data_IF_243587978863
#
_entry.id   IF_243587978863
#
_cell.length_a   1.000
_cell.length_b   1.000
_cell.length_c   1.000
_cell.angle_alpha   90.00
_cell.angle_beta   90.00
_cell.angle_gamma   90.00
#
_symmetry.space_group_name_H-M   'P 1'
#
loop_
_entity.id
_entity.type
_entity.pdbx_description
1 polymer ?
#
# COMPACT_ATOMS: atom_id res chain seq x y z
N UNK A 1 -20.95 18.84 -22.47
CA UNK A 1 -21.27 20.17 -21.64
C UNK A 1 -19.99 20.77 -21.61
N UNK A 2 -18.72 20.46 -22.19
CA UNK A 2 -17.90 21.59 -23.15
C UNK A 2 -18.53 23.09 -23.72
N UNK A 3 -18.90 22.55 -24.43
CA UNK A 3 -19.28 23.16 -25.83
C UNK A 3 -20.50 23.88 -25.68
N UNK A 4 -21.21 23.52 -24.67
CA UNK A 4 -22.32 24.41 -24.10
C UNK A 4 -21.80 25.88 -23.22
N UNK A 5 -20.80 25.84 -22.32
CA UNK A 5 -20.12 26.30 -21.43
C UNK A 5 -19.26 27.63 -22.14
N UNK A 6 -18.43 27.31 -23.27
CA UNK A 6 -17.88 28.62 -24.00
C UNK A 6 -19.10 29.39 -24.78
N UNK A 7 -19.76 28.91 -25.67
CA UNK A 7 -20.77 29.87 -25.89
C UNK A 7 -21.31 30.54 -24.58
N UNK A 8 -21.76 29.98 -23.74
CA UNK A 8 -22.33 31.01 -22.92
C UNK A 8 -21.46 32.25 -22.41
N UNK A 9 -20.03 32.20 -22.40
CA UNK A 9 -18.90 32.63 -22.37
C UNK A 9 -18.56 33.88 -23.56
N UNK A 10 -18.57 33.29 -24.40
CA UNK A 10 -18.87 33.70 -25.58
C UNK A 10 -20.02 35.10 -25.70
N UNK A 11 -21.18 34.45 -25.41
CA UNK A 11 -22.34 35.44 -25.13
C UNK A 11 -22.48 36.49 -24.78
N UNK A 12 -21.68 36.36 -23.21
CA UNK A 12 -21.74 37.28 -22.08
C UNK A 12 -20.94 38.65 -22.64
N UNK A 13 -20.22 38.29 -23.88
CA UNK A 13 -18.61 39.51 -24.19
C UNK A 13 -19.60 40.25 -25.23
N UNK A 14 -20.79 40.22 -26.05
CA UNK A 14 -20.74 40.49 -27.14
C UNK A 14 -22.21 41.62 -26.96
N UNK A 15 -22.98 41.63 -26.32
CA UNK A 15 -23.87 42.54 -25.58
C UNK A 15 -23.54 43.73 -24.78
N UNK A 16 -23.80 45.31 -25.89
CA UNK A 16 -23.31 46.24 -25.22
C UNK A 16 -24.03 47.20 -24.61
N UNK A 17 -24.15 47.04 -23.32
CA UNK A 17 -25.03 47.83 -22.04
C UNK A 17 -24.13 47.42 -20.81
N UNK A 18 -24.29 48.38 -19.68
CA UNK A 18 -23.61 48.76 -18.65
C UNK A 18 -22.20 48.09 -18.02
N UNK A 19 -22.59 46.45 -18.51
CA UNK A 19 -21.81 45.66 -17.70
C UNK A 19 -20.00 45.88 -18.61
N UNK A 20 -20.29 46.67 -20.08
CA UNK A 20 -19.19 46.58 -20.84
C UNK A 20 -18.26 48.16 -20.86
N UNK A 21 -19.00 48.59 -20.09
CA UNK A 21 -18.51 50.35 -19.48
C UNK A 21 -17.76 49.72 -18.09
N UNK A 22 -17.99 49.07 -17.61
CA UNK A 22 -17.76 48.39 -15.81
C UNK A 22 -16.23 48.15 -16.11
N UNK A 23 -16.41 46.88 -17.57
CA UNK A 23 -15.01 46.28 -18.03
C UNK A 23 -14.04 47.32 -18.31
N UNK A 24 -14.41 48.72 -18.67
CA UNK A 24 -12.94 49.62 -19.27
C UNK A 24 -12.67 50.39 -17.77
N UNK A 25 -13.22 50.08 -16.95
CA UNK A 25 -12.75 50.67 -15.32
C UNK A 25 -11.09 50.18 -15.26
N UNK A 26 -10.22 51.09 -14.87
CA UNK A 26 -8.80 50.53 -15.05
C UNK A 26 -9.01 49.26 -13.50
N UNK A 27 -9.80 49.64 -12.78
CA UNK A 27 -9.97 48.97 -10.96
C UNK A 27 -10.57 48.07 -11.83
N UNK A 28 -11.79 48.08 -11.97
CA UNK A 28 -12.34 46.75 -12.45
C UNK A 28 -11.73 45.38 -13.56
N UNK A 29 -10.62 45.80 -13.90
CA UNK A 29 -9.80 45.24 -15.26
C UNK A 29 -8.65 45.02 -14.38
N UNK A 30 -8.35 45.54 -13.15
CA UNK A 30 -7.12 44.65 -11.78
C UNK A 30 -7.90 43.80 -10.99
N UNK A 31 -8.78 44.30 -10.81
CA UNK A 31 -9.98 43.07 -9.74
C UNK A 31 -10.33 42.01 -10.80
N UNK A 32 -10.69 42.04 -12.13
CA UNK A 32 -10.95 40.47 -13.06
C UNK A 32 -9.65 40.22 -13.26
N UNK A 33 -8.49 40.53 -13.74
CA UNK A 33 -7.11 39.97 -13.91
C UNK A 33 -6.64 39.71 -12.64
N UNK A 34 -6.44 39.85 -11.45
CA UNK A 34 -6.59 39.48 -10.19
C UNK A 34 -7.27 38.39 -9.74
N UNK A 35 -8.66 38.31 -10.10
CA UNK A 35 -9.73 37.18 -10.18
C UNK A 35 -9.38 36.09 -10.78
N UNK A 36 -8.78 36.18 -12.31
CA UNK A 36 -8.53 35.32 -13.28
C UNK A 36 -7.05 34.53 -12.69
N UNK A 37 -6.35 35.45 -12.41
CA UNK A 37 -4.96 35.20 -11.63
C UNK A 37 -5.43 33.98 -10.55
N UNK A 38 -5.53 34.69 -9.40
CA UNK A 38 -6.23 33.52 -8.34
C UNK A 38 -7.44 31.96 -8.07
N UNK A 39 -7.98 31.94 -9.84
CA UNK A 39 -8.24 31.20 -10.25
C UNK A 39 -8.11 30.16 -10.83
N UNK A 40 -6.36 30.25 -11.66
CA UNK A 40 -5.51 30.34 -12.36
C UNK A 40 -4.75 29.30 -11.61
N UNK A 41 -4.14 30.29 -10.65
CA UNK A 41 -3.17 29.83 -9.50
C UNK A 41 -3.95 28.61 -8.22
N UNK A 42 -5.21 28.78 -7.93
CA UNK A 42 -5.74 28.01 -7.35
C UNK A 42 -6.35 26.75 -7.94
N UNK A 43 -6.77 26.82 -9.58
CA UNK A 43 -6.83 25.57 -10.24
C UNK A 43 -5.63 24.49 -10.23
N UNK A 44 -4.77 25.70 -10.26
CA UNK A 44 -2.83 25.26 -10.58
C UNK A 44 -2.74 24.58 -9.12
N UNK A 45 -3.01 25.02 -8.19
CA UNK A 45 -2.41 24.72 -6.89
C UNK A 45 -3.60 23.16 -6.78
N UNK A 46 -4.90 23.36 -7.19
CA UNK A 46 -5.68 22.37 -7.35
C UNK A 46 -5.70 20.70 -8.35
N UNK A 47 -4.80 21.07 -9.21
CA UNK A 47 -4.40 20.21 -10.09
C UNK A 47 -3.44 19.26 -9.58
N UNK A 48 -2.48 20.22 -8.80
CA UNK A 48 -1.31 19.64 -8.17
C UNK A 48 -1.41 19.08 -6.88
N UNK A 49 -2.55 19.37 -6.04
CA UNK A 49 -2.97 18.92 -4.74
C UNK A 49 -3.76 17.39 -5.21
N UNK A 50 -5.00 17.67 -6.24
CA UNK A 50 -5.03 16.23 -6.83
C UNK A 50 -4.29 15.45 -7.55
N UNK A 51 -3.84 15.71 -8.17
CA UNK A 51 -2.60 14.49 -9.13
C UNK A 51 -1.54 14.33 -7.74
N UNK A 52 -1.49 15.03 -6.27
CA UNK A 52 -0.44 14.08 -5.29
C UNK A 52 -1.41 13.46 -4.84
N UNK A 53 -2.81 13.70 -4.48
CA UNK A 53 -4.00 12.97 -3.79
C UNK A 53 -4.31 11.61 -4.51
N UNK A 54 -3.84 11.75 -6.05
CA UNK A 54 -4.10 10.21 -7.12
C UNK A 54 -3.28 9.37 -7.15
N UNK A 55 -2.13 9.44 -6.85
CA UNK A 55 -0.54 9.04 -6.44
C UNK A 55 -0.43 8.10 -5.35
N UNK A 56 -2.09 8.34 -4.02
CA UNK A 56 -1.75 7.28 -3.03
C UNK A 56 -2.34 5.88 -3.76
N UNK A 57 -1.95 5.07 -3.03
CA UNK A 57 -2.63 3.82 -3.93
C UNK A 57 -2.48 3.02 -2.23
N UNK A 58 -3.55 2.28 -1.70
CA UNK A 58 -3.87 1.74 -0.50
C UNK A 58 -4.31 0.15 -0.99
N UNK A 59 -3.36 -0.63 -0.26
CA UNK A 59 -3.74 -2.31 -1.12
C UNK A 59 -4.00 -3.46 0.43
N UNK A 60 -5.58 -3.79 0.54
CA UNK A 60 -5.34 -4.95 1.46
C UNK A 60 -4.88 -5.72 1.13
N UNK A 61 -3.85 -6.52 1.93
CA UNK A 61 -3.37 -8.15 1.45
C UNK A 61 -3.69 -8.73 2.74
N UNK A 62 -4.04 -9.78 2.24
CA UNK A 62 -5.33 -11.24 2.96
C UNK A 62 -3.99 -12.21 2.78
N UNK A 63 -3.81 -13.07 3.50
CA UNK A 63 -2.21 -14.06 3.12
C UNK A 63 -3.10 -15.18 3.93
N UNK A 64 -3.65 -16.25 3.52
CA UNK A 64 -3.62 -17.44 3.86
C UNK A 64 -2.76 -18.54 3.60
N UNK A 65 -2.38 -18.74 4.90
CA UNK A 65 -1.61 -20.74 4.89
C UNK A 65 -1.91 -21.71 5.45
N UNK A 66 -1.54 -22.54 4.74
CA UNK A 66 -2.24 -23.79 5.58
C UNK A 66 -1.21 -24.71 5.64
N UNK A 67 -0.50 -25.63 6.65
CA UNK A 67 0.50 -26.02 6.85
C UNK A 67 0.44 -27.37 7.38
N UNK A 68 0.70 -28.37 6.45
CA UNK A 68 0.26 -29.89 6.12
C UNK A 68 0.85 -30.55 7.48
N UNK A 69 1.63 -30.11 8.04
CA UNK A 69 2.65 -30.28 9.41
C UNK A 69 1.65 -30.91 10.59
N UNK A 70 1.35 -29.68 10.88
CA UNK A 70 0.19 -29.66 11.58
C UNK A 70 -1.47 -29.53 11.48
N UNK A 71 -1.74 -29.75 10.16
CA UNK A 71 -3.31 -29.24 9.93
C UNK A 71 -4.01 -27.85 10.11
N UNK A 72 -2.90 -26.96 10.10
CA UNK A 72 -3.55 -25.68 10.79
C UNK A 72 -3.76 -24.27 9.30
N UNK A 73 -4.94 -23.61 9.68
CA UNK A 73 -4.40 -22.79 8.66
C UNK A 73 -4.08 -21.39 9.13
N UNK A 74 -3.32 -20.60 8.85
CA UNK A 74 -3.29 -19.37 9.57
C UNK A 74 -3.69 -18.11 8.59
N UNK A 75 -3.69 -17.08 8.94
CA UNK A 75 -4.15 -15.52 8.30
C UNK A 75 -3.50 -14.76 8.50
N UNK A 76 -2.69 -13.95 7.63
CA UNK A 76 -2.43 -12.63 8.20
C UNK A 76 -2.74 -11.35 7.02
N UNK A 77 -2.97 -10.57 7.70
CA UNK A 77 -3.72 -9.09 7.51
C UNK A 77 -2.91 -7.69 7.31
N UNK A 78 -2.42 -7.17 6.11
CA UNK A 78 -1.92 -5.94 6.26
C UNK A 78 -2.67 -5.06 5.68
N UNK A 79 -2.12 -4.13 5.28
CA UNK A 79 -2.23 -2.62 4.64
C UNK A 79 -0.80 -2.50 4.13
N UNK A 80 -0.94 -2.52 2.51
CA UNK A 80 0.23 -1.46 1.72
C UNK A 80 -0.09 -0.18 1.25
N UNK A 81 0.38 0.65 2.05
CA UNK A 81 0.23 2.31 1.44
C UNK A 81 1.57 2.55 0.71
N UNK A 82 1.13 2.66 -0.50
CA UNK A 82 2.14 3.23 -1.45
C UNK A 82 1.66 4.59 -1.90
N UNK A 83 2.92 5.68 -1.56
CA UNK A 83 2.30 7.20 -1.14
C UNK A 83 2.34 7.18 -3.01
N UNK A 84 3.60 7.05 -3.22
CA UNK A 84 4.22 7.46 -4.48
C UNK A 84 4.50 6.01 -5.50
N UNK A 85 4.81 5.88 -6.62
CA UNK A 85 5.66 4.31 -7.21
C UNK A 85 7.02 4.54 -6.96
N UNK A 86 6.97 3.58 -6.75
CA UNK A 86 8.08 2.40 -5.96
C UNK A 86 8.46 2.70 -4.79
N UNK A 87 7.70 3.14 -4.05
CA UNK A 87 7.84 2.92 -2.54
C UNK A 87 6.54 2.54 -1.46
N UNK A 88 6.51 2.12 -0.83
CA UNK A 88 5.48 1.38 0.16
C UNK A 88 5.74 1.57 1.52
N UNK A 89 4.88 1.71 2.52
CA UNK A 89 4.80 1.25 3.80
C UNK A 89 4.10 0.11 4.01
N UNK A 90 4.11 -1.07 4.92
CA UNK A 90 3.43 -2.33 4.94
C UNK A 90 3.46 -1.94 6.68
N UNK A 91 1.92 -2.54 6.89
CA UNK A 91 1.96 -2.47 8.16
C UNK A 91 0.61 -3.54 8.37
N UNK A 92 0.38 -4.61 9.26
CA UNK A 92 0.12 -5.81 9.16
C UNK A 92 -0.13 -6.63 10.56
N UNK A 93 -0.78 -7.53 10.52
CA UNK A 93 -0.53 -8.84 11.92
C UNK A 93 -0.59 -9.96 11.10
N UNK A 94 0.15 -10.89 11.63
CA UNK A 94 0.60 -11.96 11.14
C UNK A 94 0.04 -13.30 12.04
N UNK A 95 -0.12 -14.57 11.60
CA UNK A 95 -0.54 -15.51 12.31
C UNK A 95 -1.96 -15.10 12.98
N UNK A 96 -3.37 -14.45 12.81
CA UNK A 96 -4.04 -13.56 13.17
C UNK A 96 -4.95 -15.11 13.74
N UNK A 97 -5.08 -14.98 15.27
CA UNK A 97 -5.88 -16.66 15.63
C UNK A 97 -6.81 -15.79 17.00
N UNK A 98 -7.86 -16.77 17.02
CA UNK A 98 -8.60 -16.83 18.45
C UNK A 98 -7.36 -17.30 19.58
N UNK A 99 -6.80 -16.52 20.60
CA UNK A 99 -6.53 -17.38 21.34
C UNK A 99 -7.20 -18.11 22.55
N UNK A 100 -8.23 -18.55 22.37
CA UNK A 100 -8.88 -19.15 22.90
C UNK A 100 -9.31 -20.31 22.29
N UNK A 101 -9.44 -20.73 21.29
CA UNK A 101 -9.33 -21.83 20.35
C UNK A 101 -8.34 -23.16 20.82
N UNK A 102 -8.90 -24.37 21.47
CA UNK A 102 -7.84 -25.35 21.06
C UNK A 102 -7.28 -25.72 20.16
N UNK A 103 -6.08 -25.86 20.23
CA UNK A 103 -5.17 -26.10 18.80
C UNK A 103 -5.41 -27.62 18.26
N UNK A 104 -6.13 -27.79 17.26
CA UNK A 104 -6.34 -28.68 16.75
C UNK A 104 -5.09 -29.16 15.97
N UNK A 105 -4.91 -30.30 16.63
CA UNK A 105 -3.79 -31.18 16.28
C UNK A 105 -2.52 -32.42 17.11
N UNK A 106 -2.80 -33.06 16.56
CA UNK A 106 -1.56 -34.22 17.36
C UNK A 106 -0.11 -34.17 17.57
N UNK A 107 0.32 -32.74 16.84
CA UNK A 107 1.49 -32.83 16.24
C UNK A 107 1.86 -31.03 17.16
N UNK A 108 3.01 -30.62 17.74
CA UNK A 108 3.13 -29.58 18.19
C UNK A 108 3.56 -28.47 17.27
N UNK A 109 2.76 -27.31 17.62
CA UNK A 109 3.13 -25.95 16.47
C UNK A 109 4.20 -25.37 17.43
N UNK A 110 4.77 -24.98 16.47
CA UNK A 110 6.15 -24.15 16.90
C UNK A 110 5.94 -22.60 16.62
N UNK A 111 4.81 -22.36 15.78
CA UNK A 111 4.41 -20.70 15.73
C UNK A 111 3.74 -19.75 16.66
N UNK A 112 3.89 -18.80 16.20
CA UNK A 112 3.21 -18.05 17.32
C UNK A 112 2.36 -17.14 16.96
N UNK A 113 1.22 -16.85 17.49
CA UNK A 113 -0.12 -16.36 17.11
C UNK A 113 -0.10 -14.40 17.68
N UNK A 114 -0.97 -14.08 16.82
CA UNK A 114 -0.78 -12.41 17.10
C UNK A 114 0.20 -11.50 16.48
N UNK A 115 0.88 -11.70 15.39
CA UNK A 115 2.24 -11.08 15.83
C UNK A 115 2.56 -9.86 14.59
N UNK A 116 2.99 -9.18 14.89
CA UNK A 116 3.25 -7.78 14.11
C UNK A 116 3.82 -7.45 12.67
N UNK A 117 3.68 -7.21 12.16
CA UNK A 117 4.68 -6.56 10.85
C UNK A 117 4.71 -5.44 10.40
N UNK A 118 5.81 -5.07 10.05
CA UNK A 118 5.95 -3.00 9.71
C UNK A 118 7.22 -3.15 9.02
N UNK A 119 6.63 -3.11 7.70
CA UNK A 119 7.99 -3.02 6.44
C UNK A 119 7.85 -1.31 5.73
N UNK A 120 9.31 -0.85 5.52
CA UNK A 120 9.53 0.61 4.94
C UNK A 120 9.82 -0.61 3.12
N UNK A 121 8.98 -0.74 1.94
CA UNK A 121 9.82 -1.44 0.70
C UNK A 121 9.70 -0.14 -0.16
N UNK A 122 10.73 -1.03 -1.81
CA UNK A 122 11.07 -0.25 -2.66
C UNK A 122 10.41 -1.62 -3.69
N UNK A 123 9.28 -0.94 -4.65
CA UNK A 123 9.18 -1.40 -5.94
C UNK A 123 9.84 -1.08 -7.22
N UNK A 124 10.22 -2.03 -7.89
CA UNK A 124 10.62 -1.53 -8.80
C UNK A 124 10.82 -2.73 -9.85
N UNK A 125 9.66 -2.55 -10.84
CA UNK A 125 9.68 -3.99 -12.43
C UNK A 125 9.64 -4.78 -11.63
N UNK A 126 11.01 -5.77 -11.75
CA UNK A 126 11.19 -7.08 -11.26
C UNK A 126 11.37 -7.20 -9.77
N UNK A 127 11.44 -6.71 -8.69
CA UNK A 127 11.69 -6.31 -7.46
C UNK A 127 11.60 -5.54 -6.62
N UNK A 128 10.78 -6.42 -5.32
CA UNK A 128 10.00 -5.79 -4.08
C UNK A 128 11.15 -6.18 -3.04
N UNK A 129 11.77 -5.24 -2.22
CA UNK A 129 12.61 -5.72 -1.25
C UNK A 129 11.83 -4.76 -0.47
N UNK A 130 11.89 -4.96 0.96
CA UNK A 130 11.28 -4.77 2.03
C UNK A 130 12.05 -4.95 3.41
N UNK A 131 12.26 -4.08 4.44
CA UNK A 131 12.64 -4.30 5.44
C UNK A 131 12.05 -3.55 6.50
N UNK A 132 12.42 -4.56 7.85
CA UNK A 132 11.72 -3.47 8.88
C UNK A 132 11.14 -4.70 10.39
N UNK A 133 10.31 -4.95 10.93
CA UNK A 133 9.57 -5.78 11.92
C UNK A 133 8.61 -6.67 10.71
N UNK A 134 9.16 -8.10 10.57
CA UNK A 134 8.46 -9.48 10.39
C UNK A 134 7.93 -10.45 11.75
N UNK A 135 7.17 -10.36 11.29
CA UNK A 135 6.55 -11.21 12.38
C UNK A 135 7.01 -11.18 14.27
N UNK A 136 7.32 -9.84 14.18
CA UNK A 136 7.43 -9.44 15.66
C UNK A 136 9.00 -9.16 15.83
N UNK A 137 9.51 -9.56 14.94
CA UNK A 137 11.11 -9.70 14.98
C UNK A 137 11.97 -8.75 13.86
N UNK A 138 13.10 -8.30 14.07
CA UNK A 138 13.42 -7.42 12.83
C UNK A 138 14.37 -8.11 11.59
N UNK A 139 14.00 -7.60 10.57
CA UNK A 139 14.22 -8.72 9.33
C UNK A 139 14.22 -8.08 7.57
N UNK A 140 14.19 -8.75 6.98
CA UNK A 140 14.04 -7.98 5.37
C UNK A 140 13.35 -9.09 4.79
N UNK A 141 12.59 -8.85 3.16
CA UNK A 141 11.90 -9.56 2.63
C UNK A 141 12.30 -8.93 1.02
N UNK A 142 12.46 -9.87 0.34
CA UNK A 142 12.18 -9.77 -1.19
C UNK A 142 11.95 -10.66 -1.92
N UNK A 143 10.99 -9.86 -2.83
CA UNK A 143 10.13 -10.55 -3.74
C UNK A 143 11.36 -10.53 -5.08
N UNK A 144 10.94 -11.47 -6.28
CA UNK A 144 11.23 -11.26 -7.36
C UNK A 144 10.41 -11.79 -8.14
N UNK A 145 10.52 -11.05 -9.41
CA UNK A 145 9.16 -11.74 -10.76
C UNK A 145 10.30 -11.64 -11.54
N UNK A 146 11.09 -12.68 -11.91
CA UNK A 146 12.09 -12.91 -13.10
C UNK A 146 11.81 -12.54 -14.48
N UNK A 147 10.10 -13.15 -14.53
CA UNK A 147 9.84 -13.34 -15.87
C UNK A 147 9.09 -12.27 -16.18
N UNK A 148 8.81 -10.59 -16.03
CA UNK A 148 7.53 -9.86 -15.72
C UNK A 148 7.31 -9.46 -16.97
N UNK A 149 8.17 -9.45 -18.25
CA UNK A 149 7.50 -9.43 -19.71
C UNK A 149 7.06 -10.86 -20.36
N UNK A 150 7.16 -11.60 -19.99
CA UNK A 150 6.57 -13.17 -20.58
C UNK A 150 5.26 -13.38 -20.12
N UNK A 151 3.80 -13.33 -21.03
CA UNK A 151 2.70 -13.96 -20.99
C UNK A 151 2.01 -14.91 -20.20
N UNK A 152 3.11 -15.95 -19.86
CA UNK A 152 3.15 -16.82 -19.07
C UNK A 152 3.81 -16.92 -17.96
N UNK A 153 5.04 -16.86 -17.54
CA UNK A 153 6.03 -16.90 -16.84
C UNK A 153 6.24 -15.32 -15.92
N UNK A 154 5.30 -14.23 -16.52
CA UNK A 154 5.55 -13.15 -16.02
C UNK A 154 5.00 -12.86 -14.57
N UNK A 155 3.66 -13.95 -14.72
CA UNK A 155 2.91 -14.25 -13.26
C UNK A 155 3.46 -15.23 -12.11
N UNK A 156 4.77 -15.70 -12.51
CA UNK A 156 5.49 -16.31 -11.08
C UNK A 156 6.73 -15.13 -10.33
N UNK A 157 6.09 -15.61 -9.21
CA UNK A 157 7.24 -14.39 -8.15
C UNK A 157 7.90 -15.59 -7.00
N UNK A 158 8.65 -15.52 -6.75
CA UNK A 158 9.71 -16.03 -6.29
C UNK A 158 9.91 -14.93 -4.58
N UNK A 159 9.59 -15.54 -3.67
CA UNK A 159 9.81 -14.64 -2.21
C UNK A 159 10.67 -15.41 -1.51
N UNK A 160 11.72 -14.49 -0.94
CA UNK A 160 12.49 -14.99 0.38
C UNK A 160 12.35 -14.27 1.57
N UNK A 161 12.67 -14.30 2.72
CA UNK A 161 12.69 -13.42 3.82
C UNK A 161 13.48 -14.01 5.10
N UNK A 162 14.41 -12.59 5.69
CA UNK A 162 14.82 -13.09 6.72
C UNK A 162 14.46 -12.36 8.06
N UNK A 163 14.52 -13.15 8.62
CA UNK A 163 13.87 -12.13 9.93
C UNK A 163 14.07 -13.29 11.43
N UNK A 164 14.27 -12.02 12.52
CA UNK A 164 14.06 -12.95 13.80
C UNK A 164 15.80 -13.20 14.06
N UNK A 165 16.21 -12.27 13.81
CA UNK A 165 17.90 -12.68 13.78
C UNK A 165 19.12 -12.65 15.27
N UNK A 166 17.74 -11.98 16.09
CA UNK A 166 17.86 -11.97 17.71
C UNK A 166 17.17 -13.47 18.88
N UNK A 167 16.71 -14.27 17.82
CA UNK A 167 15.95 -15.02 18.15
C UNK A 167 16.92 -15.62 19.44
N UNK A 168 15.66 -15.84 20.58
CA UNK A 168 16.82 -16.70 21.51
C UNK A 168 15.12 -16.67 22.47
N UNK A 169 14.46 -17.69 21.96
CA UNK A 169 13.26 -18.08 22.83
C UNK A 169 12.76 -19.63 22.92
N UNK A 170 12.10 -20.13 23.60
CA UNK A 170 11.72 -21.23 23.77
C UNK A 170 10.01 -21.27 23.23
N UNK A 171 10.04 -22.35 22.71
CA UNK A 171 8.46 -22.27 21.93
C UNK A 171 8.45 -24.00 22.19
N UNK A 172 7.07 -24.15 23.56
CA UNK A 172 6.46 -25.69 23.22
C UNK A 172 7.28 -26.46 24.00
N UNK A 173 8.79 -25.97 25.05
CA UNK A 173 9.69 -26.82 25.49
C UNK A 173 10.79 -26.73 24.10
N UNK A 174 10.95 -26.81 23.07
CA UNK A 174 12.23 -26.12 22.39
C UNK A 174 12.95 -24.96 22.49
N UNK A 175 13.62 -24.57 22.37
CA UNK A 175 14.74 -23.53 22.28
C UNK A 175 15.25 -23.21 20.72
N UNK A 176 14.99 -22.18 20.49
CA UNK A 176 14.91 -21.44 18.89
C UNK A 176 16.04 -20.35 19.18
N UNK A 177 17.35 -20.78 18.64
CA UNK A 177 18.34 -19.39 18.56
C UNK A 177 18.72 -19.34 17.34
N UNK A 178 18.66 -19.62 16.58
CA UNK A 178 18.92 -19.20 14.82
C UNK A 178 17.90 -18.62 13.87
N UNK A 179 18.17 -17.67 13.13
CA UNK A 179 17.36 -16.67 12.45
C UNK A 179 16.73 -17.54 11.46
N UNK A 180 14.95 -17.06 11.33
CA UNK A 180 14.18 -17.47 11.07
C UNK A 180 14.69 -17.09 9.19
N UNK A 181 14.86 -18.16 8.27
CA UNK A 181 14.38 -18.02 6.96
C UNK A 181 13.34 -18.45 6.23
N UNK A 182 12.51 -17.92 4.96
CA UNK A 182 11.30 -18.41 4.53
C UNK A 182 11.72 -18.43 3.12
N UNK A 183 11.22 -19.79 2.44
CA UNK A 183 11.15 -19.21 0.98
C UNK A 183 9.91 -19.97 0.29
N UNK A 184 9.45 -19.13 -0.73
CA UNK A 184 8.07 -19.09 -1.29
C UNK A 184 8.03 -18.77 -2.93
N UNK A 185 7.29 -19.25 -3.35
CA UNK A 185 6.96 -19.10 -4.80
C UNK A 185 5.10 -19.14 -4.79
N UNK A 186 4.91 -17.88 -5.57
CA UNK A 186 3.75 -17.34 -5.86
C UNK A 186 3.31 -17.21 -7.52
N UNK A 187 2.27 -18.24 -8.04
CA UNK A 187 1.81 -17.91 -8.87
C UNK A 187 0.41 -17.16 -9.17
N UNK A 188 0.45 -16.11 -9.75
CA UNK A 188 -1.13 -15.14 -9.78
C UNK A 188 -1.35 -15.49 -10.96
N UNK A 189 -3.27 -16.04 -10.43
CA UNK A 189 -4.07 -16.50 -10.92
C UNK A 189 -4.44 -15.95 -11.58
N UNK A 190 -4.75 -14.43 -10.81
CA UNK A 190 -6.08 -13.40 -10.93
C UNK A 190 -5.26 -12.06 -10.53
N UNK A 191 -6.11 -10.65 -11.27
CA UNK A 191 -5.30 -9.54 -10.66
C UNK A 191 -5.06 -9.12 -9.38
N UNK A 192 -6.15 -10.18 -8.45
CA UNK A 192 -6.28 -10.07 -6.67
C UNK A 192 -5.65 -10.85 -6.66
N UNK A 193 -5.61 -12.03 -6.95
CA UNK A 193 -5.60 -13.39 -6.44
C UNK A 193 -4.00 -14.25 -6.73
N UNK A 194 -2.86 -14.83 -5.99
CA UNK A 194 -2.06 -15.48 -5.83
C UNK A 194 -1.74 -16.95 -4.94
N UNK A 195 -1.83 -18.11 -6.16
CA UNK A 195 -1.51 -18.87 -5.47
C UNK A 195 -0.10 -19.48 -5.36
N UNK A 196 0.25 -20.46 -4.43
CA UNK A 196 1.59 -21.09 -4.43
C UNK A 196 2.39 -22.02 -3.47
N UNK A 197 3.64 -21.96 -2.66
CA UNK A 197 3.60 -22.30 -1.59
C UNK A 197 4.66 -21.85 -1.09
N UNK A 198 5.21 -22.47 0.19
CA UNK A 198 5.85 -21.78 1.04
C UNK A 198 6.32 -22.80 1.85
N UNK A 199 8.22 -22.77 2.32
CA UNK A 199 8.83 -23.34 3.40
C UNK A 199 9.32 -22.05 4.48
N UNK A 200 9.08 -22.00 5.69
CA UNK A 200 9.22 -21.56 6.89
C UNK A 200 10.22 -21.93 7.69
N UNK A 201 11.08 -21.10 8.38
CA UNK A 201 11.71 -21.38 9.48
C UNK A 201 12.95 -22.57 8.69
N UNK A 202 13.23 -22.75 7.35
CA UNK A 202 14.36 -23.97 7.15
C UNK A 202 15.48 -23.92 7.87
N UNK A 203 15.96 -23.01 8.44
CA UNK A 203 17.27 -23.31 9.51
C UNK A 203 16.83 -24.13 10.81
N UNK A 204 15.83 -24.57 11.43
CA UNK A 204 15.49 -25.58 12.35
C UNK A 204 14.51 -26.10 12.10
N UNK A 205 13.19 -25.23 11.84
CA UNK A 205 12.04 -26.29 11.69
C UNK A 205 11.48 -25.93 10.63
N UNK A 206 11.32 -26.46 9.18
CA UNK A 206 11.14 -26.07 7.73
C UNK A 206 9.48 -26.80 7.65
N UNK A 207 9.11 -25.31 7.59
CA UNK A 207 7.56 -26.03 7.80
C UNK A 207 6.88 -25.42 6.01
N UNK A 208 6.58 -26.85 5.27
CA UNK A 208 5.86 -26.49 4.16
C UNK A 208 4.33 -26.60 4.11
N UNK A 209 3.65 -25.02 3.22
CA UNK A 209 2.83 -24.81 3.26
C UNK A 209 2.45 -24.30 1.92
N UNK A 210 0.98 -24.85 1.86
CA UNK A 210 0.20 -23.71 0.99
C UNK A 210 -0.07 -22.44 1.15
N UNK A 211 -0.54 -21.57 -0.05
CA UNK A 211 -0.11 -20.39 0.50
C UNK A 211 -0.90 -19.49 -1.05
N UNK A 212 -2.23 -18.88 0.52
CA UNK A 212 -3.39 -18.01 -1.19
C UNK A 212 -2.85 -16.46 -0.94
N UNK A 213 -2.77 -15.70 -1.27
CA UNK A 213 -2.88 -14.09 -1.21
C UNK A 213 -3.40 -13.64 -2.15
N UNK A 214 -4.39 -12.45 -1.01
CA UNK A 214 -5.40 -11.79 -1.67
C UNK A 214 -4.81 -10.24 -1.68
N UNK A 215 -4.97 -9.47 -2.51
CA UNK A 215 -4.67 -7.96 -2.88
C UNK A 215 -5.75 -7.61 -3.50
N UNK A 216 -6.40 -6.21 -2.91
CA UNK A 216 -7.17 -5.49 -3.85
C UNK A 216 -6.87 -3.99 -3.29
N UNK A 217 -6.94 -3.35 -4.17
CA UNK A 217 -6.61 -1.81 -4.54
C UNK A 217 -7.91 -1.05 -3.19
N UNK A 218 -7.88 -0.24 -2.37
CA UNK A 218 -8.64 0.41 -2.08
C UNK A 218 -8.60 2.30 -1.87
N UNK A 219 -9.62 2.89 -2.75
CA UNK A 219 -9.37 3.97 -3.24
C UNK A 219 -9.68 5.26 -2.20
N UNK A 220 -10.82 4.34 -1.21
CA UNK A 220 -11.33 5.18 -0.41
C UNK A 220 -10.85 5.68 0.56
N UNK A 221 -9.68 4.66 0.99
CA UNK A 221 -9.01 4.68 2.12
C UNK A 221 -7.82 5.93 1.95
N UNK A 222 -7.21 5.59 0.59
CA UNK A 222 -6.34 6.35 -0.22
C UNK A 222 -6.64 8.08 -0.36
N UNK A 223 -7.93 8.12 -0.80
CA UNK A 223 -8.18 9.69 -0.37
C UNK A 223 -7.96 10.02 0.86
N UNK A 224 -8.38 9.41 1.87
CA UNK A 224 -8.85 9.90 3.23
C UNK A 224 -7.02 10.46 3.92
N UNK A 225 -6.30 9.82 3.07
CA UNK A 225 -4.69 9.44 3.28
C UNK A 225 -4.06 10.57 2.61
N UNK A 226 -4.85 11.19 1.22
CA UNK A 226 -4.25 12.26 0.66
C UNK A 226 -5.20 13.20 1.43
N UNK A 227 -6.14 13.65 2.24
CA UNK A 227 -6.60 14.72 2.39
C UNK A 227 -6.01 14.76 3.80
N UNK A 228 -5.82 14.08 4.62
CA UNK A 228 -4.71 14.15 5.91
C UNK A 228 -3.37 15.06 5.96
N UNK A 229 -2.66 14.89 4.45
CA UNK A 229 -1.31 15.10 4.37
C UNK A 229 -1.65 16.73 3.82
N UNK A 230 -2.97 16.76 3.12
CA UNK A 230 -3.13 18.21 2.93
C UNK A 230 -3.59 19.10 4.17
N UNK A 231 -4.40 18.49 4.94
CA UNK A 231 -4.82 19.57 6.35
C UNK A 231 -3.80 20.01 6.83
N UNK A 232 -2.64 18.90 7.31
CA UNK A 232 -1.21 18.86 7.79
C UNK A 232 -0.60 19.80 7.14
N UNK A 233 -0.27 19.93 5.87
CA UNK A 233 0.46 21.11 4.74
C UNK A 233 -0.22 21.90 5.14
N UNK A 234 -1.65 22.51 5.33
CA UNK A 234 -2.19 23.42 5.19
C UNK A 234 -2.43 24.33 6.61
N UNK A 235 -1.61 23.88 7.76
CA UNK A 235 -1.96 23.93 9.37
C UNK A 235 0.00 24.82 9.47
N UNK A 236 0.97 24.22 8.82
CA UNK A 236 2.24 24.99 8.54
C UNK A 236 2.53 26.13 8.45
N UNK A 237 2.18 26.43 7.46
CA UNK A 237 1.32 27.72 6.54
C UNK A 237 0.53 28.96 7.40
N UNK A 238 0.29 28.31 8.54
CA UNK A 238 -0.08 29.29 9.17
C UNK A 238 0.48 29.70 10.24
N UNK A 239 1.43 28.96 10.68
CA UNK A 239 1.85 29.03 12.13
C UNK A 239 3.10 30.48 12.18
N UNK A 240 3.22 30.69 11.21
CA UNK A 240 3.90 32.03 10.55
C UNK A 240 3.00 33.42 10.50
N UNK A 241 2.82 33.70 12.33
CA UNK A 241 2.29 34.90 12.12
C UNK A 241 2.36 35.78 13.36
#
# INVERSE_FOLDING_TARGET
MLAKSNTMMASLATDKGAVGALLHDDKVKQDVKETIASVKEAAGTAKDVFGRITQFRVYWNYDWRYEHAVRTSRVDIGLKISPREGRYYYVGGSNLANVSDERRGTKVDYTQPNQVDALLGWERGFYDFGVGVIRSGGGARLTVTPFQKDPIFGRLSLVAQGHDFGRNRTIQGRKFTKPAFDFGALAQVHKYVSIGARVEDVQEVPRYQTWAKVAFEDTDIAYLFGMVTFGAAGSKGRSKK
#
